data_IF_347160469041
#
_entry.id   IF_347160469041
#
_cell.length_a   1.000
_cell.length_b   1.000
_cell.length_c   1.000
_cell.angle_alpha   90.00
_cell.angle_beta   90.00
_cell.angle_gamma   90.00
#
_symmetry.space_group_name_H-M   'P 1'
#
loop_
_entity.id
_entity.type
_entity.pdbx_description
1 polymer ?
#
# COMPACT_ATOMS: atom_id res chain seq x y z
N UNK A 1 -34.22 9.14 -9.66
CA UNK A 1 -33.17 7.85 -9.05
C UNK A 1 -31.89 8.95 -9.51
N UNK A 2 -30.92 8.94 -8.65
CA UNK A 2 -29.56 9.29 -9.00
C UNK A 2 -28.92 8.39 -9.58
N UNK A 3 -28.02 8.15 -10.54
CA UNK A 3 -27.41 7.35 -11.59
C UNK A 3 -25.93 7.22 -10.74
N UNK A 4 -25.38 6.53 -10.67
CA UNK A 4 -24.35 5.86 -10.47
C UNK A 4 -23.60 5.74 -11.31
N UNK A 5 -22.29 6.75 -11.24
CA UNK A 5 -21.58 7.43 -11.89
C UNK A 5 -19.84 6.51 -11.83
N UNK A 6 -19.03 5.87 -12.60
CA UNK A 6 -17.96 4.89 -12.44
C UNK A 6 -16.91 6.09 -13.20
N UNK A 7 -15.69 5.91 -13.00
CA UNK A 7 -14.70 5.82 -14.06
C UNK A 7 -13.76 4.95 -13.68
N UNK A 8 -13.45 4.12 -14.50
CA UNK A 8 -12.73 2.43 -14.13
C UNK A 8 -11.49 3.00 -15.16
N UNK A 9 -10.05 2.62 -14.49
CA UNK A 9 -8.94 2.89 -14.86
C UNK A 9 -9.12 1.93 -15.74
N UNK A 10 -8.48 2.38 -16.89
CA UNK A 10 -8.26 0.92 -18.46
C UNK A 10 -6.74 1.36 -19.00
N UNK A 11 -6.33 0.42 -19.11
CA UNK A 11 -4.96 -0.22 -19.59
C UNK A 11 -4.17 -1.67 -20.13
N UNK A 12 -4.28 -1.54 -21.48
CA UNK A 12 -3.73 -3.19 -22.02
C UNK A 12 -2.30 -2.76 -22.26
N UNK A 13 -1.53 -3.08 -21.29
CA UNK A 13 0.25 -3.35 -21.69
C UNK A 13 0.74 -3.47 -23.34
N UNK A 14 -0.30 -4.54 -23.80
CA UNK A 14 -0.33 -4.96 -25.15
C UNK A 14 -0.77 -4.04 -26.28
N UNK A 15 -1.29 -3.05 -25.72
CA UNK A 15 -1.91 -2.48 -26.94
C UNK A 15 -2.10 -0.89 -26.56
N UNK A 16 -1.85 -0.41 -25.45
CA UNK A 16 -2.50 1.36 -25.05
C UNK A 16 -0.77 1.51 -24.74
N UNK A 17 -0.55 2.71 -25.43
CA UNK A 17 0.25 3.67 -25.08
C UNK A 17 0.56 4.22 -23.52
N UNK A 18 -1.00 4.84 -23.13
CA UNK A 18 -1.23 5.86 -21.83
C UNK A 18 -2.49 5.31 -21.52
N UNK A 19 -2.65 5.04 -19.93
CA UNK A 19 -3.85 4.48 -19.37
C UNK A 19 -4.45 5.72 -19.15
N UNK A 20 -5.90 5.25 -19.37
CA UNK A 20 -6.99 6.77 -18.77
C UNK A 20 -8.16 5.80 -18.29
N UNK A 21 -9.38 6.37 -17.57
CA UNK A 21 -10.49 6.20 -17.34
C UNK A 21 -11.27 6.40 -18.07
N UNK A 22 -12.46 5.44 -18.46
CA UNK A 22 -13.43 5.17 -18.87
C UNK A 22 -14.82 5.54 -18.05
N UNK A 23 -15.68 6.40 -18.52
CA UNK A 23 -16.83 6.55 -17.96
C UNK A 23 -17.81 4.88 -18.00
N UNK A 24 -18.52 5.04 -16.74
CA UNK A 24 -19.49 4.30 -16.90
C UNK A 24 -20.59 4.96 -15.79
N UNK A 25 -21.99 4.07 -16.80
CA UNK A 25 -23.11 4.64 -15.18
C UNK A 25 -24.25 3.92 -15.55
N UNK A 26 -24.58 3.54 -14.02
CA UNK A 26 -25.97 2.99 -13.92
C UNK A 26 -26.83 3.38 -13.22
N UNK A 27 -27.95 3.60 -13.73
CA UNK A 27 -29.33 3.75 -13.62
C UNK A 27 -29.97 2.49 -12.69
N UNK A 28 -29.46 1.62 -12.77
CA UNK A 28 -29.94 0.33 -12.12
C UNK A 28 -29.62 -0.33 -10.93
N UNK A 29 -28.24 0.72 -10.26
CA UNK A 29 -27.17 0.11 -9.53
C UNK A 29 -27.74 -0.86 -8.49
N UNK A 30 -29.30 -0.23 -7.54
CA UNK A 30 -29.39 -1.06 -6.49
C UNK A 30 -29.94 -2.34 -6.85
N UNK A 31 -29.85 -3.09 -8.15
CA UNK A 31 -29.53 -4.56 -8.37
C UNK A 31 -28.59 -5.26 -8.26
N UNK A 32 -27.53 -4.62 -7.51
CA UNK A 32 -25.76 -4.87 -7.72
C UNK A 32 -25.75 -5.12 -5.97
N UNK A 33 -25.62 -6.27 -5.96
CA UNK A 33 -24.97 -6.05 -3.91
C UNK A 33 -24.12 -5.87 -3.19
N UNK A 34 -22.78 -6.24 -4.62
CA UNK A 34 -21.17 -5.82 -3.94
C UNK A 34 -20.64 -5.29 -5.58
N UNK A 35 -19.73 -4.74 -5.15
CA UNK A 35 -18.82 -4.22 -6.15
C UNK A 35 -18.10 -5.40 -6.82
N UNK A 36 -18.20 -6.12 -6.59
CA UNK A 36 -17.79 -7.69 -7.61
C UNK A 36 -19.03 -7.95 -8.56
N UNK A 37 -20.07 -7.55 -7.99
CA UNK A 37 -21.44 -7.53 -9.11
C UNK A 37 -21.61 -6.26 -9.94
N UNK A 38 -21.18 -5.28 -9.46
CA UNK A 38 -21.25 -4.23 -10.49
C UNK A 38 -20.02 -4.26 -11.21
N UNK A 39 -18.70 -4.92 -11.13
CA UNK A 39 -17.79 -4.99 -11.82
C UNK A 39 -18.37 -6.65 -12.74
N UNK A 40 -18.60 -7.36 -12.76
CA UNK A 40 -19.35 -8.63 -13.64
C UNK A 40 -20.11 -7.60 -14.64
N UNK A 41 -20.89 -7.03 -13.97
CA UNK A 41 -21.85 -6.56 -15.05
C UNK A 41 -20.67 -5.30 -16.12
N UNK A 42 -20.51 -4.41 -15.79
CA UNK A 42 -19.06 -3.71 -16.32
C UNK A 42 -18.54 -4.40 -17.65
N UNK A 43 -18.22 -5.75 -16.75
CA UNK A 43 -17.35 -6.93 -17.77
C UNK A 43 -18.33 -7.48 -19.15
N UNK A 44 -19.33 -7.57 -18.84
CA UNK A 44 -20.49 -7.72 -19.78
C UNK A 44 -20.97 -6.92 -20.78
N UNK A 45 -20.64 -5.79 -20.29
CA UNK A 45 -21.17 -4.65 -21.07
C UNK A 45 -19.68 -4.20 -22.04
N UNK A 46 -18.96 -4.25 -21.08
CA UNK A 46 -17.81 -4.28 -21.94
C UNK A 46 -16.70 -5.22 -21.86
N UNK A 47 -16.79 -6.11 -23.00
CA UNK A 47 -15.98 -7.51 -23.09
C UNK A 47 -14.76 -7.85 -23.04
N UNK A 48 -14.33 -6.19 -23.58
CA UNK A 48 -12.22 -5.82 -23.12
C UNK A 48 -11.78 -5.70 -21.72
N UNK A 49 -13.23 -5.42 -20.93
CA UNK A 49 -12.51 -4.72 -19.44
C UNK A 49 -12.14 -5.98 -18.61
N UNK A 50 -11.02 -6.04 -18.11
CA UNK A 50 -10.62 -7.36 -17.33
C UNK A 50 -10.66 -6.83 -15.69
N UNK A 51 -10.44 -7.72 -15.01
CA UNK A 51 -10.31 -7.74 -13.15
C UNK A 51 -10.09 -9.65 -12.51
N UNK A 52 -9.73 -9.18 -11.60
CA UNK A 52 -9.51 -10.73 -10.87
C UNK A 52 -10.98 -11.33 -10.39
N UNK A 53 -10.97 -12.42 -10.47
CA UNK A 53 -12.37 -12.71 -10.57
C UNK A 53 -12.72 -13.79 -9.24
N UNK A 54 -12.40 -12.93 -8.22
CA UNK A 54 -12.46 -13.34 -6.54
C UNK A 54 -12.80 -11.74 -6.13
N UNK A 55 -14.48 -12.73 -5.21
CA UNK A 55 -14.57 -11.54 -4.40
C UNK A 55 -14.14 -10.74 -3.05
N UNK A 56 -12.71 -11.96 -2.73
CA UNK A 56 -12.17 -11.28 -1.68
C UNK A 56 -10.75 -10.49 -2.07
N UNK A 57 -10.44 -10.40 -3.78
CA UNK A 57 -9.93 -9.72 -4.31
C UNK A 57 -9.43 -8.22 -3.99
N UNK A 58 -8.63 -6.94 -3.32
CA UNK A 58 -8.85 -6.10 -3.27
C UNK A 58 -8.53 -5.09 -4.26
N UNK A 59 -9.18 -4.12 -4.28
CA UNK A 59 -8.92 -2.50 -5.32
C UNK A 59 -8.59 -1.59 -4.83
N UNK A 60 -8.75 -0.24 -5.36
CA UNK A 60 -8.65 0.52 -5.08
C UNK A 60 -10.40 1.25 -5.31
N UNK A 61 -11.00 1.68 -4.22
CA UNK A 61 -12.25 2.46 -4.67
C UNK A 61 -11.91 4.15 -4.10
N UNK A 62 -12.08 5.05 -5.25
CA UNK A 62 -11.73 6.73 -4.23
C UNK A 62 -10.49 6.90 -3.39
N UNK A 63 -9.19 6.04 -3.91
CA UNK A 63 -8.35 6.32 -3.11
C UNK A 63 -8.59 5.16 -1.99
N UNK A 64 -9.01 4.55 -1.27
CA UNK A 64 -9.18 3.30 -0.58
C UNK A 64 -9.36 2.24 -0.88
N UNK A 65 -8.44 1.27 -0.14
CA UNK A 65 -8.32 -0.33 -0.58
C UNK A 65 -8.78 -0.63 -0.08
N UNK A 66 -10.31 -2.05 -1.09
CA UNK A 66 -11.62 -2.46 -0.77
C UNK A 66 -11.66 -3.89 -0.94
N UNK A 67 -12.11 -4.79 -0.23
CA UNK A 67 -12.39 -5.84 -1.34
C UNK A 67 -13.54 -5.92 -1.59
N UNK A 68 -13.81 -6.68 -3.03
CA UNK A 68 -14.40 -6.82 -4.24
C UNK A 68 -16.25 -7.13 -3.53
N UNK A 69 -15.74 -7.81 -2.55
CA UNK A 69 -17.42 -8.18 -1.61
C UNK A 69 -17.80 -6.82 -1.18
N UNK A 70 -17.15 -5.76 -0.69
CA UNK A 70 -17.82 -4.40 -0.32
C UNK A 70 -19.38 -4.79 -0.94
N UNK A 71 -19.97 -4.09 -0.16
CA UNK A 71 -21.49 -4.08 -0.39
C UNK A 71 -21.66 -2.43 -0.75
N UNK A 72 -22.05 -2.64 -2.20
CA UNK A 72 -22.26 -1.29 -3.10
C UNK A 72 -22.97 -0.25 -2.79
N UNK A 73 -23.86 -0.23 -1.56
CA UNK A 73 -24.92 0.51 -1.11
C UNK A 73 -24.12 1.54 0.54
N UNK A 74 -22.97 0.33 0.54
CA UNK A 74 -21.84 1.62 1.80
C UNK A 74 -21.30 2.63 1.02
N UNK A 75 -20.82 1.77 -0.15
CA UNK A 75 -20.16 2.98 -1.21
C UNK A 75 -20.91 4.17 -2.07
N UNK A 76 -21.80 3.78 -2.19
CA UNK A 76 -22.63 5.14 -2.30
C UNK A 76 -23.41 6.22 -1.34
N UNK A 77 -23.04 5.48 -0.38
CA UNK A 77 -23.79 6.60 1.09
C UNK A 77 -22.23 7.63 1.32
N UNK A 78 -21.54 6.46 1.29
CA UNK A 78 -19.39 7.11 1.36
C UNK A 78 -19.33 8.10 0.39
N UNK A 79 -19.55 8.00 -1.20
CA UNK A 79 -18.68 8.42 -2.11
C UNK A 79 -20.03 9.48 -2.88
N UNK A 80 -21.49 9.76 -2.53
CA UNK A 80 -22.33 10.01 -3.20
C UNK A 80 -22.43 9.65 -4.76
N UNK A 81 -22.80 8.61 -4.90
CA UNK A 81 -22.87 7.76 -6.51
C UNK A 81 -21.65 7.83 -7.20
N UNK A 82 -20.48 8.78 -6.70
CA UNK A 82 -19.56 8.49 -7.57
C UNK A 82 -18.35 7.98 -7.77
N UNK A 83 -17.81 6.86 -8.05
CA UNK A 83 -16.83 5.88 -7.81
C UNK A 83 -15.65 5.96 -8.91
N UNK A 84 -14.53 6.57 -8.55
CA UNK A 84 -13.21 6.35 -8.92
C UNK A 84 -12.38 4.53 -8.86
N UNK A 85 -12.24 3.94 -9.72
CA UNK A 85 -11.97 2.34 -9.49
C UNK A 85 -10.77 2.22 -10.47
N UNK A 86 -9.58 1.92 -9.48
CA UNK A 86 -8.67 1.68 -9.32
C UNK A 86 -7.67 0.25 -9.09
N UNK A 87 -6.45 -0.08 -10.11
CA UNK A 87 -6.21 -1.50 -9.84
C UNK A 87 -5.23 -1.42 -8.74
N UNK A 88 -5.07 -1.86 -7.49
CA UNK A 88 -4.02 -2.05 -6.73
C UNK A 88 -2.47 -1.17 -6.50
N UNK A 89 -2.22 -1.29 -8.12
CA UNK A 89 -1.28 0.28 -8.18
C UNK A 89 -1.33 -0.39 -9.92
N UNK A 90 -1.90 1.31 -10.13
CA UNK A 90 -1.60 1.99 -11.54
C UNK A 90 0.01 1.23 -12.75
N UNK A 91 0.58 1.52 -11.79
CA UNK A 91 2.31 1.60 -12.29
C UNK A 91 2.29 0.34 -12.58
N UNK A 92 1.91 -1.07 -11.99
CA UNK A 92 1.54 -2.21 -12.21
C UNK A 92 0.89 -3.36 -13.36
N UNK A 93 -0.33 -2.12 -13.49
CA UNK A 93 -1.48 -2.71 -14.61
C UNK A 93 -0.88 -3.73 -16.07
N UNK A 94 -1.23 -4.89 -16.38
CA UNK A 94 -0.77 -5.64 -17.25
C UNK A 94 -2.36 -5.47 -18.07
N UNK A 95 -3.32 -5.37 -16.90
CA UNK A 95 -4.89 -5.41 -18.16
C UNK A 95 -5.75 -4.88 -17.25
N UNK A 96 -6.44 -3.43 -16.82
CA UNK A 96 -7.33 -2.87 -16.42
C UNK A 96 -7.18 -3.12 -15.06
N UNK A 97 -7.75 -3.73 -14.19
CA UNK A 97 -7.50 -3.70 -12.76
C UNK A 97 -6.65 -5.11 -12.68
N UNK A 98 -6.18 -5.55 -13.41
CA UNK A 98 -5.11 -6.38 -13.18
C UNK A 98 -3.75 -6.08 -12.77
N UNK A 99 -2.91 -6.34 -12.14
CA UNK A 99 -1.36 -6.22 -11.92
C UNK A 99 -0.50 -7.65 -12.13
N UNK A 100 0.79 -7.19 -12.56
CA UNK A 100 1.78 -7.85 -12.13
C UNK A 100 2.03 -7.51 -10.48
N UNK A 101 1.94 -8.91 -9.77
CA UNK A 101 2.40 -9.21 -8.31
C UNK A 101 3.91 -9.24 -8.68
N UNK A 102 4.57 -9.68 -9.10
CA UNK A 102 5.99 -10.30 -8.92
C UNK A 102 6.94 -9.59 -7.76
N UNK A 103 6.84 -8.37 -7.82
CA UNK A 103 7.52 -7.63 -6.55
C UNK A 103 7.36 -7.73 -5.32
N UNK A 104 5.91 -7.99 -5.59
CA UNK A 104 5.11 -8.22 -3.85
C UNK A 104 5.51 -10.03 -3.39
N UNK A 105 5.44 -10.54 -4.30
CA UNK A 105 6.01 -12.19 -3.80
C UNK A 105 7.17 -12.50 -3.80
N UNK A 106 8.05 -11.45 -4.79
CA UNK A 106 9.32 -12.01 -4.10
C UNK A 106 10.32 -11.25 -2.64
N UNK A 107 8.73 -10.42 -2.20
CA UNK A 107 9.08 -10.09 -0.83
C UNK A 107 9.46 -11.41 0.25
N UNK A 108 8.12 -12.53 -0.39
CA UNK A 108 7.93 -13.71 0.80
C UNK A 108 9.34 -14.10 1.11
N UNK A 109 10.55 -13.84 0.19
CA UNK A 109 12.17 -14.33 1.16
C UNK A 109 12.28 -14.18 1.76
N UNK A 110 11.79 -13.12 2.30
CA UNK A 110 12.83 -12.86 4.30
C UNK A 110 11.80 -13.31 5.04
N UNK A 111 10.86 -14.40 4.73
CA UNK A 111 9.88 -15.15 5.74
C UNK A 111 10.44 -16.26 5.58
N UNK A 112 10.17 -17.02 4.13
CA UNK A 112 10.32 -17.94 3.93
C UNK A 112 11.47 -19.54 5.05
N UNK A 113 12.62 -18.57 4.84
CA UNK A 113 13.53 -19.90 6.34
C UNK A 113 12.53 -20.29 7.13
N UNK A 114 11.55 -19.50 7.53
CA UNK A 114 10.89 -19.61 8.95
C UNK A 114 9.36 -20.03 8.18
N UNK A 115 8.86 -20.33 7.36
CA UNK A 115 7.60 -20.23 6.48
C UNK A 115 7.21 -21.95 6.23
N UNK A 116 6.07 -22.07 5.90
CA UNK A 116 5.59 -23.24 5.63
C UNK A 116 4.46 -22.72 4.32
N UNK A 117 3.52 -23.67 3.46
CA UNK A 117 3.10 -23.21 2.81
C UNK A 117 1.82 -22.59 2.78
N UNK A 118 1.06 -22.87 4.26
CA UNK A 118 -0.47 -22.05 4.79
C UNK A 118 0.25 -21.13 5.14
N UNK A 119 1.46 -20.36 5.30
CA UNK A 119 2.09 -19.07 5.57
C UNK A 119 2.29 -18.38 4.44
N UNK A 120 2.76 -19.06 3.19
CA UNK A 120 2.85 -18.74 1.86
C UNK A 120 1.68 -18.11 1.30
N UNK A 121 0.44 -18.87 1.65
CA UNK A 121 -1.23 -18.72 0.67
C UNK A 121 -1.55 -17.77 1.69
N UNK A 122 -0.81 -17.12 2.86
CA UNK A 122 -1.66 -16.38 3.96
C UNK A 122 -0.98 -15.14 3.10
N UNK A 123 0.19 -15.04 3.05
CA UNK A 123 0.85 -13.76 2.68
C UNK A 123 0.31 -13.17 1.37
N UNK A 124 0.29 -14.53 0.35
CA UNK A 124 -0.70 -14.11 -0.68
C UNK A 124 -2.15 -13.46 -0.77
N UNK A 125 -2.40 -13.22 0.35
CA UNK A 125 -3.97 -12.34 0.82
C UNK A 125 -3.64 -10.87 1.16
N UNK A 126 -2.16 -10.98 1.68
CA UNK A 126 -1.74 -9.71 1.75
C UNK A 126 -1.36 -8.50 0.77
N UNK A 127 -1.49 -8.59 -0.58
CA UNK A 127 -1.02 -7.85 -1.85
C UNK A 127 -1.33 -6.52 -1.25
N UNK A 128 -3.19 -6.00 -0.86
CA UNK A 128 -3.10 -4.73 -0.61
C UNK A 128 -2.34 -4.23 0.13
N UNK A 129 -2.30 -4.62 1.36
CA UNK A 129 -0.95 -3.97 2.25
C UNK A 129 0.28 -3.60 2.42
N UNK A 130 0.75 -4.64 0.85
CA UNK A 130 1.70 -4.18 0.32
C UNK A 130 1.87 -2.68 -0.54
N UNK A 131 1.04 -2.97 -1.57
CA UNK A 131 0.52 -1.76 -2.14
C UNK A 131 0.22 -0.66 -1.87
N UNK A 132 -0.84 -0.47 -0.70
CA UNK A 132 -0.68 0.60 0.16
C UNK A 132 -0.05 1.00 0.81
N UNK A 133 1.37 0.67 0.30
CA UNK A 133 2.52 1.42 1.48
C UNK A 133 3.02 2.78 0.65
N UNK A 134 2.71 3.49 0.78
CA UNK A 134 3.43 4.97 0.30
C UNK A 134 5.09 4.91 0.30
N UNK A 135 5.62 4.50 0.59
CA UNK A 135 7.17 4.32 0.83
C UNK A 135 7.61 3.98 -0.41
N UNK A 136 6.77 2.98 -0.89
CA UNK A 136 7.07 1.58 -2.15
C UNK A 136 7.57 2.80 -3.25
N UNK A 137 7.06 4.26 -3.49
CA UNK A 137 7.67 4.72 -4.51
C UNK A 137 8.93 5.51 -4.36
N UNK A 138 9.26 5.51 -3.05
CA UNK A 138 10.43 5.94 -2.78
C UNK A 138 11.39 4.78 -2.24
N UNK A 139 11.41 3.92 -1.83
CA UNK A 139 12.30 2.99 -1.24
C UNK A 139 12.13 1.37 -1.91
N UNK A 140 12.61 1.22 -3.39
CA UNK A 140 11.92 0.20 -3.56
C UNK A 140 12.34 -1.47 -2.95
N UNK A 141 13.66 -1.65 -2.71
CA UNK A 141 14.35 -2.21 -1.45
C UNK A 141 13.42 -2.49 -0.19
N UNK A 142 12.01 -1.29 -0.10
CA UNK A 142 10.98 -1.54 1.24
C UNK A 142 10.70 -3.19 1.05
N UNK A 143 10.81 -3.64 2.35
CA UNK A 143 10.70 -5.04 2.27
C UNK A 143 8.68 -5.36 2.24
N UNK A 144 8.14 -4.15 2.57
CA UNK A 144 6.73 -4.16 2.71
C UNK A 144 5.77 -4.30 3.66
N UNK A 145 4.78 -3.43 3.91
CA UNK A 145 3.76 -3.97 5.05
C UNK A 145 3.38 -5.58 5.27
N UNK A 146 3.15 -6.15 4.02
CA UNK A 146 2.69 -7.32 4.30
C UNK A 146 3.92 -8.25 5.11
N UNK A 147 4.89 -8.38 4.47
CA UNK A 147 5.69 -8.77 5.45
C UNK A 147 5.84 -9.10 7.02
N UNK A 148 5.45 -7.46 7.29
CA UNK A 148 5.74 -7.01 8.91
C UNK A 148 4.64 -8.08 9.24
N UNK A 149 3.45 -7.74 8.86
CA UNK A 149 1.94 -7.96 8.86
C UNK A 149 2.06 -9.86 9.33
N UNK A 150 2.23 -10.38 8.28
CA UNK A 150 2.46 -11.47 8.07
C UNK A 150 3.89 -12.24 9.36
N UNK A 151 4.70 -11.66 9.71
CA UNK A 151 6.02 -11.61 10.64
C UNK A 151 5.35 -11.99 12.02
N UNK A 152 4.46 -11.03 12.18
CA UNK A 152 3.34 -10.24 13.04
C UNK A 152 2.60 -12.20 13.88
N UNK A 153 2.05 -12.60 12.57
CA UNK A 153 1.36 -13.92 12.82
C UNK A 153 2.03 -14.83 12.82
N UNK A 154 3.47 -15.18 12.20
CA UNK A 154 4.07 -15.99 12.53
C UNK A 154 4.88 -16.16 13.38
N UNK A 155 4.76 -14.91 14.69
CA UNK A 155 5.65 -14.81 15.69
C UNK A 155 4.46 -15.66 16.52
N UNK A 156 3.25 -15.47 16.89
CA UNK A 156 2.34 -16.06 17.17
C UNK A 156 2.46 -17.64 17.26
N UNK A 157 2.57 -18.28 15.72
CA UNK A 157 2.38 -19.61 15.27
C UNK A 157 3.63 -20.14 16.12
N UNK A 158 5.08 -19.60 15.85
CA UNK A 158 5.96 -19.93 15.92
C UNK A 158 6.90 -19.46 16.54
N UNK A 159 6.71 -18.89 18.66
CA UNK A 159 7.51 -18.42 19.39
C UNK A 159 8.93 -19.05 19.49
N UNK A 160 9.40 -20.13 18.95
CA UNK A 160 11.05 -20.29 19.43
C UNK A 160 11.71 -19.70 18.06
N UNK A 161 10.61 -19.25 16.78
CA UNK A 161 11.50 -18.44 15.91
C UNK A 161 11.55 -16.90 15.89
N UNK A 162 10.16 -16.16 17.21
CA UNK A 162 10.09 -14.83 17.41
C UNK A 162 11.28 -14.30 16.88
N UNK A 163 12.55 -14.87 17.73
CA UNK A 163 13.72 -13.64 17.90
C UNK A 163 14.32 -13.39 16.75
N UNK A 164 14.59 -14.58 15.70
CA UNK A 164 14.86 -14.43 14.41
C UNK A 164 13.88 -14.00 13.40
N UNK A 165 13.14 -13.78 13.19
CA UNK A 165 11.92 -13.74 12.87
C UNK A 165 11.81 -12.02 12.87
N UNK A 166 11.98 -11.49 14.43
CA UNK A 166 12.17 -10.00 15.04
C UNK A 166 13.71 -9.12 13.85
N UNK A 167 14.60 -9.92 14.19
CA UNK A 167 16.10 -9.97 13.63
C UNK A 167 15.94 -9.91 11.88
N UNK A 168 15.11 -10.41 11.38
CA UNK A 168 15.36 -10.20 9.99
C UNK A 168 14.48 -9.06 9.77
N UNK A 169 13.04 -8.83 10.28
CA UNK A 169 12.25 -6.85 10.01
C UNK A 169 12.91 -6.41 10.66
N UNK A 170 13.81 -6.28 10.92
CA UNK A 170 14.64 -5.04 11.67
C UNK A 170 15.74 -4.73 10.71
N UNK A 171 15.91 -5.09 9.27
CA UNK A 171 17.04 -4.62 8.82
C UNK A 171 17.22 -3.00 8.82
N UNK A 172 18.20 -1.95 9.36
CA UNK A 172 18.20 -0.71 8.98
C UNK A 172 18.53 -0.02 7.70
N UNK A 173 18.16 -0.60 6.61
CA UNK A 173 17.97 0.22 5.13
C UNK A 173 16.37 -0.58 4.67
N UNK A 174 15.57 -0.91 4.58
CA UNK A 174 14.54 -1.68 4.47
C UNK A 174 13.64 -2.72 4.93
N UNK A 175 14.13 -2.29 6.86
CA UNK A 175 13.18 -2.69 7.45
C UNK A 175 12.00 -2.02 8.19
N UNK A 176 11.32 -2.80 9.17
CA UNK A 176 10.07 -2.23 9.56
C UNK A 176 10.45 -0.44 9.96
N UNK A 177 11.05 -0.26 10.39
CA UNK A 177 11.57 1.16 10.88
C UNK A 177 10.76 2.37 9.32
N UNK A 178 10.94 1.60 8.39
CA UNK A 178 10.67 3.13 6.93
C UNK A 178 9.34 2.90 7.05
N UNK A 179 8.52 1.67 7.77
CA UNK A 179 6.91 2.13 7.63
C UNK A 179 6.63 3.31 7.82
N UNK A 180 5.52 3.90 6.89
CA UNK A 180 5.12 5.30 6.77
C UNK A 180 3.53 4.71 7.58
N UNK A 181 2.77 5.23 8.50
CA UNK A 181 1.64 5.84 8.78
C UNK A 181 0.24 5.43 7.93
N UNK A 182 0.25 3.97 8.55
CA UNK A 182 -1.49 3.65 7.49
C UNK A 182 -2.46 3.72 8.03
N UNK A 183 -3.04 4.20 7.07
CA UNK A 183 -5.09 4.42 7.58
C UNK A 183 -5.73 2.98 8.07
N UNK A 184 -4.68 1.89 7.77
CA UNK A 184 -5.36 0.49 8.25
C UNK A 184 -5.14 0.76 9.75
N UNK A 185 -5.70 0.73 10.36
CA UNK A 185 -5.55 0.38 11.89
C UNK A 185 -5.30 -0.79 12.59
N UNK A 186 -5.68 -1.41 11.71
CA UNK A 186 -4.85 -3.15 12.43
C UNK A 186 -3.48 -3.54 12.31
N UNK A 187 -3.29 -2.68 10.96
CA UNK A 187 -1.83 -3.06 10.51
C UNK A 187 -1.31 -1.81 11.49
N UNK A 188 -1.19 -0.62 11.54
CA UNK A 188 -0.77 0.15 11.92
C UNK A 188 -0.17 -0.06 13.63
N UNK A 189 -1.44 -0.93 14.31
CA UNK A 189 -1.11 -1.23 15.48
C UNK A 189 -0.30 -2.74 15.69
N UNK A 190 -0.23 -3.23 14.41
CA UNK A 190 0.88 -4.54 14.37
C UNK A 190 1.99 -4.34 14.54
N UNK A 191 2.26 -3.42 13.45
CA UNK A 191 3.54 -2.89 12.90
C UNK A 191 4.52 -1.90 14.47
N UNK A 192 3.85 -1.15 15.53
CA UNK A 192 3.98 -0.62 16.39
C UNK A 192 4.33 -1.26 17.11
N UNK A 193 3.66 -2.66 17.53
CA UNK A 193 4.19 -3.36 18.41
C UNK A 193 5.20 -4.01 18.34
N UNK A 194 5.28 -4.67 16.73
CA UNK A 194 6.79 -5.10 16.65
C UNK A 194 7.88 -4.22 16.56
N UNK A 195 7.49 -2.99 16.20
CA UNK A 195 8.89 -2.40 16.65
C UNK A 195 9.21 -2.06 17.96
N UNK A 196 8.23 -1.79 18.96
CA UNK A 196 8.80 -2.13 20.46
C UNK A 196 9.39 -3.06 20.67
N UNK A 197 8.66 -3.87 20.28
CA UNK A 197 9.17 -5.63 20.70
C UNK A 197 10.98 -5.97 20.10
N UNK A 198 11.08 -5.51 19.15
CA UNK A 198 12.15 -5.05 18.43
C UNK A 198 13.33 -4.08 19.48
N UNK A 199 12.51 -3.13 19.82
CA UNK A 199 13.82 -1.78 20.99
C UNK A 199 13.48 -2.91 22.17
N UNK A 200 12.32 -2.95 22.77
CA UNK A 200 12.65 -3.87 24.54
C UNK A 200 14.11 -4.81 23.98
N UNK A 201 13.67 -5.68 23.07
CA UNK A 201 14.43 -6.74 23.22
C UNK A 201 16.29 -6.19 22.30
N UNK A 202 16.29 -5.28 22.33
CA UNK A 202 17.55 -4.50 21.94
C UNK A 202 18.33 -5.09 20.59
N UNK A 203 17.19 -5.63 19.96
CA UNK A 203 17.43 -6.28 18.35
C UNK A 203 18.14 -5.44 17.69
N UNK A 204 18.33 -3.80 17.74
CA UNK A 204 18.74 -3.04 17.25
C UNK A 204 19.21 -1.73 17.57
N UNK A 205 20.24 -1.13 17.57
CA UNK A 205 20.42 -0.06 18.11
C UNK A 205 20.09 1.09 17.61
N UNK A 206 19.67 1.53 18.48
CA UNK A 206 18.95 3.05 18.37
C UNK A 206 19.87 4.31 17.77
N UNK A 207 20.85 4.05 17.85
CA UNK A 207 22.10 5.03 17.03
C UNK A 207 22.08 4.31 15.78
N UNK A 208 22.14 3.24 15.36
CA UNK A 208 21.71 2.60 13.82
C UNK A 208 20.76 2.69 13.27
N UNK A 209 19.54 3.71 13.76
CA UNK A 209 18.44 4.06 13.04
C UNK A 209 18.40 5.95 12.70
N UNK A 210 19.92 6.42 12.75
CA UNK A 210 20.01 7.38 12.53
C UNK A 210 19.88 7.43 10.73
N UNK A 211 19.05 7.74 10.08
CA UNK A 211 18.87 7.50 8.51
C UNK A 211 20.52 8.24 8.71
N UNK A 212 20.43 7.29 6.82
CA UNK A 212 21.74 8.13 6.27
C UNK A 212 22.02 8.70 5.88
N UNK A 213 22.68 9.75 6.39
CA UNK A 213 22.19 11.42 6.09
C UNK A 213 22.89 11.43 4.79
N UNK A 214 23.66 10.56 4.63
CA UNK A 214 24.13 10.78 2.82
C UNK A 214 22.85 10.91 1.89
N UNK A 215 22.01 10.14 1.85
CA UNK A 215 20.81 9.65 0.95
C UNK A 215 20.24 11.33 1.18
N UNK A 216 19.88 11.85 2.71
CA UNK A 216 19.26 13.16 3.21
C UNK A 216 19.67 13.91 2.25
N UNK A 217 21.31 14.16 2.33
CA UNK A 217 21.94 15.52 1.96
C UNK A 217 22.03 15.54 -0.04
N UNK A 218 21.64 14.29 -0.57
CA UNK A 218 21.35 14.72 -2.08
C UNK A 218 19.98 15.22 -2.07
N UNK A 219 18.77 14.96 -1.78
CA UNK A 219 17.49 15.67 -1.37
C UNK A 219 17.95 16.72 -1.35
N UNK A 220 18.98 17.14 0.05
CA UNK A 220 19.22 18.72 0.19
C UNK A 220 19.30 19.95 -0.60
N UNK A 221 20.99 18.68 -1.72
CA UNK A 221 21.38 19.58 -2.48
C UNK A 221 19.93 19.74 -3.84
N UNK A 222 19.41 19.18 -4.17
CA UNK A 222 17.64 18.97 -4.95
C UNK A 222 17.03 20.29 -4.55
N UNK A 223 16.84 20.38 -3.43
CA UNK A 223 15.50 21.22 -2.25
C UNK A 223 16.53 22.57 -2.92
N UNK A 224 17.77 23.09 -2.60
CA UNK A 224 17.86 24.36 -2.25
C UNK A 224 18.10 24.50 -3.67
N UNK A 225 18.76 23.66 -5.13
CA UNK A 225 17.87 24.29 -6.55
C UNK A 225 17.26 24.54 -6.69
N UNK A 226 16.11 24.38 -6.05
CA UNK A 226 14.40 24.64 -6.28
C UNK A 226 14.08 25.96 -5.74
N UNK A 227 14.56 26.65 -4.84
CA UNK A 227 13.99 27.81 -4.17
C UNK A 227 13.39 27.71 -2.61
N UNK A 228 13.43 28.44 -1.93
CA UNK A 228 11.97 28.41 -0.83
C UNK A 228 11.09 28.22 -1.52
N UNK A 229 10.43 27.30 -1.24
CA UNK A 229 8.96 26.75 -1.63
C UNK A 229 8.32 26.99 -0.02
N UNK A 230 7.02 27.91 -0.17
CA UNK A 230 6.67 27.98 1.20
C UNK A 230 5.16 27.01 1.12
N UNK A 231 5.64 25.85 1.87
CA UNK A 231 4.08 25.26 2.34
C UNK A 231 3.74 25.00 3.67
N UNK A 232 2.77 24.66 3.59
CA UNK A 232 1.76 24.75 4.57
C UNK A 232 1.87 22.97 4.96
N UNK A 233 2.42 22.74 6.09
CA UNK A 233 2.68 21.43 6.08
C UNK A 233 1.88 20.81 7.57
N UNK A 234 0.45 21.50 7.80
CA UNK A 234 0.13 20.47 8.59
C UNK A 234 -0.61 19.41 8.39
N UNK A 235 -0.70 19.01 6.97
CA UNK A 235 -2.00 17.69 6.85
C UNK A 235 -0.74 16.70 6.52
N UNK A 236 -0.01 16.37 7.00
CA UNK A 236 0.71 15.36 6.60
C UNK A 236 1.77 15.27 8.10
N UNK A 237 1.19 13.34 8.28
CA UNK A 237 1.50 12.93 9.49
C UNK A 237 2.93 11.81 8.90
N UNK A 238 3.63 11.78 8.86
CA UNK A 238 4.68 11.52 8.65
C UNK A 238 5.22 11.32 10.04
N UNK A 239 4.50 9.97 10.81
CA UNK A 239 5.03 9.60 12.08
C UNK A 239 6.05 8.31 11.63
N UNK A 240 7.37 8.57 11.89
CA UNK A 240 7.99 7.48 12.10
C UNK A 240 8.28 7.33 13.41
N UNK A 241 7.03 6.10 14.07
CA UNK A 241 7.07 5.64 15.51
C UNK A 241 8.29 5.23 15.89
N UNK A 242 8.70 5.76 17.45
CA UNK A 242 10.16 5.40 17.77
C UNK A 242 11.35 5.87 18.15
N UNK A 243 11.49 7.33 16.76
CA UNK A 243 12.37 8.13 16.21
C UNK A 243 12.00 9.63 16.26
N UNK A 244 12.92 10.08 17.27
CA UNK A 244 13.48 11.81 17.27
C UNK A 244 13.99 12.11 15.80
N UNK A 245 13.23 12.07 15.12
CA UNK A 245 13.34 12.54 13.33
C UNK A 245 13.09 14.15 14.16
N UNK A 246 15.20 14.71 13.70
CA UNK A 246 14.75 16.53 13.87
C UNK A 246 13.90 16.99 13.36
N UNK A 247 12.99 17.68 13.97
CA UNK A 247 12.09 18.27 13.05
C UNK A 247 12.28 18.97 11.50
N UNK A 248 13.76 19.45 11.64
CA UNK A 248 14.32 19.96 9.87
C UNK A 248 14.38 18.76 8.89
N UNK A 249 14.47 17.43 9.27
CA UNK A 249 14.43 16.42 8.66
C UNK A 249 13.14 16.03 7.93
N UNK A 250 12.16 16.00 8.92
CA UNK A 250 10.48 15.86 8.69
C UNK A 250 9.75 16.71 7.63
N UNK A 251 10.49 18.01 7.81
CA UNK A 251 10.47 19.10 6.66
C UNK A 251 10.76 18.85 5.30
N UNK A 252 11.91 18.44 5.45
CA UNK A 252 12.85 17.96 4.20
C UNK A 252 12.47 17.00 3.12
N UNK A 253 11.67 15.82 4.14
CA UNK A 253 11.09 14.84 3.20
C UNK A 253 9.69 15.38 3.35
N UNK A 254 9.14 15.91 3.68
CA UNK A 254 7.64 16.30 3.23
C UNK A 254 7.89 17.31 1.85
N UNK A 255 8.65 17.76 1.98
CA UNK A 255 9.01 18.93 0.62
C UNK A 255 8.97 18.18 -0.58
N UNK A 256 10.25 17.10 -0.57
CA UNK A 256 10.68 16.20 -1.57
C UNK A 256 9.12 15.44 -2.36
N UNK A 257 8.25 15.07 -1.31
CA UNK A 257 6.98 14.64 -1.58
C UNK A 257 5.92 15.51 -1.90
N UNK A 258 5.77 16.76 -2.50
CA UNK A 258 5.16 17.68 -2.71
C UNK A 258 5.63 18.24 -3.85
N UNK A 259 6.89 18.05 -4.29
CA UNK A 259 7.32 18.55 -5.78
C UNK A 259 6.92 17.37 -6.64
N UNK A 260 6.82 16.87 -6.11
CA UNK A 260 6.25 15.59 -7.91
C UNK A 260 4.77 15.34 -8.02
N UNK A 261 4.06 15.94 -6.81
CA UNK A 261 2.09 16.37 -7.75
C UNK A 261 2.37 17.40 -8.39
#
# INVERSE_FOLDING_TARGET
MKNLELRIFRFDKQKDYEAYYKPYVYNNYENFATLYDLLLQVQNDDIYFDFEKNDKSYIVVNKEFLPLNTPLDILVKKYDFNLIIEPLSTKRSVKDLIINKDDFLEKFKYLAPFANEEDKKLYEKYDYLYYSSEILDFLPEYMGDAVFYLASKMIEKYPDKKIKILKTICDTQKGIFYHLTSKNEDLENTIKNLQKEIIDLKLINEAALEFDLPKINAFDNEIKELGEIKYDFNDFNIACYGFKIKDDIKSKIKAHFISYE
#
